data_IF_766326248999
#
_entry.id   IF_766326248999
#
_cell.length_a   1.000
_cell.length_b   1.000
_cell.length_c   1.000
_cell.angle_alpha   90.00
_cell.angle_beta   90.00
_cell.angle_gamma   90.00
#
_symmetry.space_group_name_H-M   'P 1'
#
loop_
_entity.id
_entity.type
_entity.pdbx_description
1 polymer ?
#
# COMPACT_ATOMS: atom_id res chain seq x y z
N UNK A 1 5.49 4.45 1.51
CA UNK A 1 3.90 3.65 0.87
C UNK A 1 3.04 5.18 0.67
N UNK A 2 2.87 5.44 2.52
CA UNK A 2 1.65 6.29 2.51
C UNK A 2 2.17 7.36 1.91
N UNK A 3 3.28 7.95 2.22
CA UNK A 3 3.78 9.36 2.12
C UNK A 3 4.18 9.58 0.78
N UNK A 4 4.09 8.58 -0.27
CA UNK A 4 4.46 8.51 -1.55
C UNK A 4 5.63 8.71 -2.22
N UNK A 5 6.66 8.14 -1.23
CA UNK A 5 7.81 8.53 -1.31
C UNK A 5 8.73 7.11 -1.72
N UNK A 6 8.18 6.18 -2.05
CA UNK A 6 8.14 4.72 -2.31
C UNK A 6 9.02 4.58 -3.78
N UNK A 7 9.47 4.41 -4.35
CA UNK A 7 10.13 4.13 -5.21
C UNK A 7 10.75 2.53 -5.62
N UNK A 8 10.55 1.85 -5.11
CA UNK A 8 10.93 0.37 -5.31
C UNK A 8 11.33 -0.15 -4.15
N UNK A 9 10.96 -1.91 -4.14
CA UNK A 9 11.25 -2.96 -3.07
C UNK A 9 10.54 -4.09 -3.08
N UNK A 10 10.93 -4.98 -2.41
CA UNK A 10 10.55 -5.97 -2.01
C UNK A 10 9.47 -6.54 -1.07
N UNK A 11 8.09 -6.85 -1.28
CA UNK A 11 7.22 -7.52 -0.75
C UNK A 11 7.47 -9.06 -1.03
N UNK A 12 7.49 -9.61 0.48
CA UNK A 12 7.48 -10.73 0.13
C UNK A 12 6.25 -11.42 1.07
N UNK A 13 5.61 -12.44 -0.05
CA UNK A 13 4.66 -12.80 0.62
C UNK A 13 4.29 -14.66 0.68
N UNK A 14 3.50 -15.02 1.79
CA UNK A 14 3.33 -16.29 1.42
C UNK A 14 2.18 -16.94 0.71
N UNK A 15 2.67 -17.29 -0.26
CA UNK A 15 1.40 -18.11 -1.16
C UNK A 15 0.70 -19.28 -0.77
N UNK A 16 1.58 -20.24 -0.47
CA UNK A 16 0.63 -21.35 0.82
C UNK A 16 1.37 -21.25 2.05
N UNK A 17 1.36 -22.50 2.77
CA UNK A 17 1.19 -23.03 4.09
C UNK A 17 2.46 -23.27 4.66
N UNK A 18 3.41 -23.05 3.67
CA UNK A 18 4.74 -23.20 3.70
C UNK A 18 5.46 -21.99 3.85
N UNK A 19 5.23 -21.01 4.11
CA UNK A 19 6.07 -19.68 4.91
C UNK A 19 6.04 -18.24 3.33
N UNK A 20 6.53 -17.77 3.70
CA UNK A 20 6.99 -16.32 2.64
C UNK A 20 7.94 -16.87 1.48
N UNK A 21 7.38 -17.88 0.52
CA UNK A 21 7.90 -18.32 -0.34
C UNK A 21 7.98 -17.40 -1.70
N UNK A 22 7.84 -16.59 -1.63
CA UNK A 22 7.12 -15.45 -3.29
C UNK A 22 7.71 -13.79 -3.15
N UNK A 23 8.46 -13.97 -3.59
CA UNK A 23 8.91 -12.16 -3.47
C UNK A 23 8.33 -11.71 -4.77
N UNK A 24 8.02 -10.59 -4.41
CA UNK A 24 7.45 -9.16 -5.58
C UNK A 24 8.42 -8.02 -5.84
N UNK A 25 8.66 -7.71 -6.22
CA UNK A 25 9.54 -6.38 -6.63
C UNK A 25 8.67 -5.58 -7.06
N UNK A 26 8.37 -4.57 -6.43
CA UNK A 26 7.74 -3.15 -7.08
C UNK A 26 8.40 -2.28 -7.28
N UNK A 27 8.10 -1.54 -8.71
CA UNK A 27 9.01 -0.18 -8.88
C UNK A 27 8.79 0.82 -9.14
N UNK A 28 7.01 0.93 -9.83
CA UNK A 28 6.41 2.07 -9.96
C UNK A 28 4.88 1.76 -9.11
N UNK A 29 5.63 3.17 -8.21
CA UNK A 29 3.85 3.23 -6.98
C UNK A 29 3.66 4.25 -7.21
N UNK A 30 2.44 4.62 -6.88
CA UNK A 30 1.68 6.35 -6.94
C UNK A 30 0.89 5.98 -5.56
N UNK A 31 0.94 7.18 -4.92
CA UNK A 31 -0.10 7.44 -3.58
C UNK A 31 -1.16 8.30 -3.57
N UNK A 32 -2.21 8.21 -3.79
CA UNK A 32 -3.31 9.41 -3.42
C UNK A 32 -3.87 9.32 -2.17
N UNK A 33 -3.48 10.34 -1.54
CA UNK A 33 -4.66 10.87 -0.55
C UNK A 33 -5.22 11.87 -0.19
N UNK A 34 -6.36 11.60 -0.28
CA UNK A 34 -7.73 12.22 0.03
C UNK A 34 -8.31 12.43 1.68
N UNK A 35 -8.27 13.98 1.31
CA UNK A 35 -9.09 14.55 2.81
C UNK A 35 -10.89 14.15 2.44
N UNK A 36 -11.58 13.75 3.51
CA UNK A 36 -12.85 13.45 3.44
C UNK A 36 -14.25 14.24 5.25
N UNK A 37 -14.81 15.05 4.91
CA UNK A 37 -15.23 15.56 6.09
C UNK A 37 -16.53 15.51 5.68
N UNK A 38 -17.43 14.49 6.64
CA UNK A 38 -18.57 14.01 6.55
C UNK A 38 -19.39 14.81 7.97
N UNK A 39 -20.27 15.44 7.61
CA UNK A 39 -20.73 15.52 9.31
C UNK A 39 -19.54 15.95 10.40
N UNK A 40 -18.86 16.90 10.43
CA UNK A 40 -17.96 17.23 10.87
C UNK A 40 -16.90 16.33 11.37
N UNK A 41 -16.98 15.31 10.67
CA UNK A 41 -15.79 13.70 10.75
C UNK A 41 -14.73 14.19 10.02
N UNK A 42 -13.16 14.32 10.65
CA UNK A 42 -11.97 14.19 9.36
C UNK A 42 -12.05 12.61 9.18
N UNK A 43 -11.88 12.02 7.96
CA UNK A 43 -11.26 11.02 7.47
C UNK A 43 -10.22 11.10 6.11
N UNK A 44 -9.17 9.92 6.47
CA UNK A 44 -8.79 9.98 4.68
C UNK A 44 -8.62 9.15 4.35
N UNK A 45 -8.57 9.13 2.88
CA UNK A 45 -8.53 7.70 2.07
C UNK A 45 -7.20 7.86 1.41
N UNK A 46 -6.73 6.88 1.28
CA UNK A 46 -5.10 6.55 1.32
C UNK A 46 -5.23 5.48 0.37
N UNK A 47 -5.30 5.86 -1.20
CA UNK A 47 -5.26 4.89 -2.35
C UNK A 47 -3.45 4.51 -3.02
N UNK A 48 -2.99 3.47 -2.74
CA UNK A 48 -2.01 3.02 -2.95
C UNK A 48 -1.92 1.84 -4.13
N UNK A 49 -1.31 2.13 -5.54
CA UNK A 49 -1.57 1.78 -6.40
C UNK A 49 0.29 1.82 -7.04
N UNK A 50 0.34 0.17 -7.51
CA UNK A 50 1.74 0.21 -8.17
C UNK A 50 1.86 -1.29 -8.91
N UNK A 51 2.88 -1.61 -9.88
CA UNK A 51 3.16 -2.75 -10.61
C UNK A 51 4.64 -2.97 -10.32
N UNK A 52 4.99 -4.24 -10.19
CA UNK A 52 5.91 -5.04 -10.51
C UNK A 52 6.02 -6.62 -10.98
N UNK A 53 7.27 -6.87 -10.78
CA UNK A 53 7.60 -8.37 -11.22
C UNK A 53 7.45 -9.57 -10.03
N UNK A 54 7.62 -10.71 -10.22
CA UNK A 54 7.66 -11.90 -9.54
C UNK A 54 9.30 -12.08 -9.47
N UNK A 55 9.48 -11.80 -8.50
CA UNK A 55 11.59 -12.04 -8.57
C UNK A 55 11.95 -13.68 -8.16
N UNK A 56 11.18 -14.04 -7.48
CA UNK A 56 11.22 -15.58 -6.30
C UNK A 56 9.82 -16.29 -6.33
N UNK A 57 9.55 -17.62 -6.72
CA UNK A 57 8.64 -18.24 -6.05
C UNK A 57 9.25 -19.62 -5.52
N UNK A 58 9.26 -20.29 -4.84
CA UNK A 58 9.64 -21.90 -4.55
C UNK A 58 9.23 -22.64 -5.50
N UNK A 59 9.70 -23.61 -5.93
CA UNK A 59 9.04 -24.79 -6.99
C UNK A 59 8.05 -25.09 -6.95
N UNK A 60 7.11 -25.04 -7.64
CA UNK A 60 5.94 -25.40 -7.65
C UNK A 60 4.16 -24.84 -6.96
N UNK A 61 5.01 -23.55 -6.30
CA UNK A 61 4.44 -23.00 -5.46
C UNK A 61 3.79 -21.81 -6.25
N UNK A 62 3.72 -21.25 -7.46
CA UNK A 62 2.83 -20.42 -8.29
C UNK A 62 3.49 -20.66 -10.05
N UNK A 63 2.37 -20.91 -10.81
CA UNK A 63 2.09 -20.49 -11.81
C UNK A 63 1.57 -19.72 -12.60
N UNK A 64 2.67 -18.81 -13.51
CA UNK A 64 2.75 -17.63 -13.97
C UNK A 64 1.56 -17.43 -15.06
N UNK A 65 1.67 -18.57 -15.36
CA UNK A 65 1.03 -18.27 -16.96
C UNK A 65 -0.46 -18.30 -16.61
N UNK A 66 -1.07 -18.93 -14.97
CA UNK A 66 -2.08 -19.32 -14.89
C UNK A 66 -2.87 -18.08 -14.01
N UNK A 67 -3.55 -17.51 -14.78
CA UNK A 67 -4.22 -16.31 -14.28
C UNK A 67 -4.89 -15.89 -12.91
N UNK A 68 -5.25 -17.36 -12.17
CA UNK A 68 -5.59 -17.57 -11.09
C UNK A 68 -4.74 -17.22 -9.92
N UNK A 69 -3.48 -17.84 -10.34
CA UNK A 69 -2.45 -17.78 -9.59
C UNK A 69 -1.78 -16.50 -9.45
N UNK A 70 -1.84 -16.16 -10.46
CA UNK A 70 -1.58 -14.02 -10.69
C UNK A 70 -2.89 -13.26 -9.86
N UNK A 71 -3.95 -13.85 -9.70
CA UNK A 71 -4.70 -12.52 -9.54
C UNK A 71 -4.51 -12.80 -7.57
N UNK A 72 -4.75 -14.40 -7.34
CA UNK A 72 -4.20 -14.64 -5.45
C UNK A 72 -3.03 -14.06 -5.01
N UNK A 73 -1.63 -14.21 -5.99
CA UNK A 73 -0.61 -13.54 -5.36
C UNK A 73 -1.05 -12.18 -5.61
N UNK A 74 -1.55 -11.29 -6.24
CA UNK A 74 -2.00 -9.71 -6.41
C UNK A 74 -2.79 -9.43 -5.13
N UNK A 75 -3.54 -10.29 -4.91
CA UNK A 75 -4.58 -9.90 -3.85
C UNK A 75 -3.77 -10.48 -2.36
N UNK A 76 -2.78 -11.48 -2.40
CA UNK A 76 -1.61 -11.00 -0.90
C UNK A 76 -1.31 -10.12 -1.22
N UNK A 77 -0.31 -9.38 -2.46
CA UNK A 77 0.63 -8.28 -2.21
C UNK A 77 -0.41 -7.43 -1.64
N UNK A 78 -1.70 -7.06 -1.72
CA UNK A 78 -2.25 -6.14 -0.93
C UNK A 78 -2.40 -5.92 0.10
N UNK A 79 -3.07 -7.49 0.50
CA UNK A 79 -3.38 -7.35 1.80
C UNK A 79 -2.30 -7.39 2.96
N UNK A 80 -0.85 -7.53 2.67
CA UNK A 80 0.39 -7.25 2.67
C UNK A 80 0.68 -5.84 2.84
N UNK A 81 0.51 -4.89 1.91
CA UNK A 81 0.50 -3.58 1.65
C UNK A 81 -0.29 -2.71 3.30
N UNK A 82 -1.59 -3.48 2.89
CA UNK A 82 -2.89 -2.43 3.65
C UNK A 82 -2.01 -2.74 4.85
N UNK A 83 -1.78 -3.82 5.14
CA UNK A 83 -1.63 -4.72 6.64
C UNK A 83 -0.33 -3.80 7.26
N UNK A 84 0.89 -3.55 6.35
CA UNK A 84 2.21 -2.80 6.96
C UNK A 84 1.51 -1.55 7.14
N UNK A 85 1.01 -0.79 6.20
CA UNK A 85 0.52 0.33 5.97
C UNK A 85 -0.24 1.25 7.73
N UNK A 86 -1.16 -0.08 8.04
CA UNK A 86 -2.19 0.17 8.45
C UNK A 86 -1.56 -0.34 10.20
N UNK A 87 -0.75 -1.32 10.25
CA UNK A 87 0.36 -1.11 11.72
C UNK A 87 0.90 -0.09 11.66
N UNK A 88 1.60 1.07 10.80
CA UNK A 88 2.39 2.02 10.78
C UNK A 88 1.02 3.42 10.79
N UNK A 89 0.10 3.24 10.77
CA UNK A 89 -0.83 4.57 11.23
C UNK A 89 -1.33 4.13 12.66
N UNK A 90 -1.84 3.12 12.82
CA UNK A 90 -1.72 2.70 14.43
C UNK A 90 -0.68 3.00 15.06
N UNK A 91 0.03 2.77 14.61
CA UNK A 91 1.46 3.08 15.63
C UNK A 91 1.66 4.84 15.94
N UNK A 92 1.33 5.30 15.17
CA UNK A 92 1.79 6.72 15.21
C UNK A 92 0.45 7.22 15.74
N UNK A 93 -0.99 6.89 15.89
CA UNK A 93 -2.04 7.28 16.64
C UNK A 93 -1.94 7.02 17.95
N UNK A 94 -1.44 5.69 18.13
CA UNK A 94 -1.27 5.55 19.75
C UNK A 94 0.27 6.74 20.27
N UNK A 95 0.97 7.25 19.11
CA UNK A 95 2.12 8.02 19.95
C UNK A 95 1.40 9.54 19.93
N UNK A 96 0.18 9.54 19.13
CA UNK A 96 -0.18 11.14 19.15
C UNK A 96 0.87 11.82 18.38
N UNK A 97 1.43 11.28 17.20
CA UNK A 97 2.16 12.06 16.02
C UNK A 97 1.98 11.28 15.00
N UNK A 98 1.75 12.62 13.93
CA UNK A 98 1.20 12.35 12.60
C UNK A 98 2.45 12.58 11.73
N UNK A 99 3.81 11.45 11.93
CA UNK A 99 4.71 11.79 10.95
C UNK A 99 4.15 11.68 9.17
N UNK A 100 2.92 11.01 9.06
CA UNK A 100 2.36 11.20 7.47
C UNK A 100 2.10 12.63 6.68
N UNK A 101 2.18 13.52 7.81
CA UNK A 101 1.81 14.73 7.14
C UNK A 101 -0.17 14.94 6.81
N UNK A 102 -0.78 14.44 7.74
CA UNK A 102 -1.97 14.06 7.57
C UNK A 102 -2.68 15.35 8.22
N UNK A 103 -2.11 16.36 9.19
CA UNK A 103 -2.56 17.65 9.38
C UNK A 103 -2.04 18.50 8.29
N UNK A 104 -1.30 18.33 7.79
CA UNK A 104 -0.40 19.47 6.47
C UNK A 104 -1.69 19.07 4.84
N UNK A 105 -1.52 17.97 5.03
CA UNK A 105 -2.84 17.63 3.85
C UNK A 105 -4.47 18.32 4.42
N UNK A 106 -4.80 18.00 5.69
CA UNK A 106 -6.18 18.86 6.07
C UNK A 106 -5.56 21.11 5.27
N UNK A 107 -4.65 21.26 6.33
CA UNK A 107 -4.63 22.58 6.36
C UNK A 107 -4.34 23.12 4.79
N UNK A 108 -3.26 22.48 3.22
CA UNK A 108 -3.77 22.49 2.45
C UNK A 108 -5.31 22.65 1.86
N UNK A 109 -5.70 21.75 1.86
CA UNK A 109 -7.08 20.82 1.81
C UNK A 109 -8.50 21.95 1.96
N UNK A 110 -8.59 22.22 3.12
CA UNK A 110 -9.60 22.99 3.83
C UNK A 110 -9.06 23.76 5.45
N UNK A 111 -8.37 24.51 5.09
CA UNK A 111 -7.76 25.97 5.51
C UNK A 111 -8.64 25.98 6.72
N UNK A 112 -9.78 26.14 6.35
CA UNK A 112 -10.97 26.69 7.81
C UNK A 112 -11.32 25.92 8.90
N UNK A 113 -11.31 24.35 7.99
CA UNK A 113 -11.65 23.12 9.34
C UNK A 113 -10.23 22.88 10.47
N UNK A 114 -8.87 23.39 9.50
CA UNK A 114 -7.71 23.32 9.99
C UNK A 114 -7.37 24.31 11.22
N UNK A 115 -7.77 25.34 11.08
CA UNK A 115 -7.60 26.82 11.64
C UNK A 115 -8.25 26.39 13.23
N UNK A 116 -9.52 25.81 13.03
CA UNK A 116 -10.43 25.52 14.07
C UNK A 116 -9.63 24.09 15.37
N UNK A 117 -8.82 23.23 14.66
CA UNK A 117 -8.25 22.44 15.26
C UNK A 117 -6.94 22.13 15.27
N UNK A 118 -6.20 23.03 14.77
CA UNK A 118 -4.57 23.02 14.66
C UNK A 118 -4.07 22.98 16.01
N UNK A 119 -4.75 23.44 17.11
CA UNK A 119 -3.94 23.55 18.59
C UNK A 119 -3.95 22.04 19.19
N UNK A 120 -4.97 21.34 18.59
CA UNK A 120 -5.48 19.98 19.38
C UNK A 120 -5.40 19.30 18.43
N UNK A 121 -4.92 19.04 17.29
CA UNK A 121 -4.50 17.77 16.74
C UNK A 121 -3.62 16.82 17.17
N UNK A 122 -2.84 16.79 17.27
CA UNK A 122 -2.24 15.76 18.37
C UNK A 122 -2.96 14.97 19.45
N UNK A 123 -4.09 15.57 19.63
CA UNK A 123 -5.39 15.05 20.82
C UNK A 123 -6.46 14.49 19.30
N UNK A 124 -6.59 14.95 18.34
CA UNK A 124 -7.74 14.35 17.68
C UNK A 124 -7.15 13.59 16.60
N UNK A 125 -5.72 13.47 15.83
CA UNK A 125 -5.44 12.75 15.09
C UNK A 125 -4.90 10.94 15.29
N UNK A 126 -5.13 10.58 16.86
CA UNK A 126 -5.61 9.23 17.41
C UNK A 126 -6.61 8.73 16.78
N UNK A 127 -8.14 9.56 16.59
CA UNK A 127 -8.89 9.15 16.30
C UNK A 127 -9.69 9.33 15.30
N UNK A 128 -9.35 10.22 14.30
CA UNK A 128 -9.14 10.25 12.72
C UNK A 128 -9.07 8.55 11.72
N UNK A 129 -10.02 8.52 11.44
CA UNK A 129 -10.24 7.28 10.55
C UNK A 129 -9.55 7.38 9.37
N UNK A 130 -8.34 6.80 9.22
CA UNK A 130 -7.25 5.95 7.96
C UNK A 130 -8.01 4.86 7.22
N UNK A 131 -8.62 5.57 5.84
CA UNK A 131 -8.85 3.98 5.00
C UNK A 131 -7.98 3.86 4.24
N UNK A 132 -7.13 2.28 3.79
CA UNK A 132 -6.50 2.43 3.07
C UNK A 132 -6.61 1.54 2.86
N UNK A 133 -6.18 1.46 1.07
CA UNK A 133 -6.34 0.63 -0.18
C UNK A 133 -5.10 0.05 -0.87
N UNK A 134 -5.20 -0.67 -1.39
CA UNK A 134 -3.75 -1.17 -2.03
C UNK A 134 -4.28 -2.11 -3.53
N UNK A 135 -3.81 -1.59 -4.38
CA UNK A 135 -3.67 -2.10 -5.64
C UNK A 135 -2.98 -2.19 -7.01
N UNK A 136 -1.84 -3.18 -6.10
CA UNK A 136 -0.91 -3.62 -6.92
C UNK A 136 -0.80 -4.60 -8.09
N UNK A 137 -0.26 -4.47 -9.29
CA UNK A 137 -0.51 -5.40 -10.38
C UNK A 137 0.78 -6.06 -10.70
N UNK A 138 0.75 -7.39 -11.33
CA UNK A 138 2.19 -8.38 -11.46
C UNK A 138 1.76 -8.08 -12.80
N UNK A 139 3.32 -7.41 -13.37
CA UNK A 139 3.53 -7.17 -15.15
C UNK A 139 3.93 -8.33 -15.11
N UNK A 140 3.59 -9.12 -16.54
CA UNK A 140 4.29 -10.07 -16.79
C UNK A 140 5.21 -9.83 -17.61
N UNK A 141 6.48 -10.61 -16.58
CA UNK A 141 8.03 -10.86 -17.06
C UNK A 141 7.64 -11.47 -18.24
N UNK A 142 8.61 -10.32 -19.15
CA UNK A 142 8.79 -10.80 -20.32
C UNK A 142 10.11 -12.18 -20.88
N UNK A 143 9.98 -13.32 -19.17
CA UNK A 143 10.65 -14.46 -19.24
C UNK A 143 10.00 -15.49 -19.94
N UNK A 144 8.71 -15.28 -20.46
CA UNK A 144 7.64 -16.38 -20.79
C UNK A 144 7.96 -16.15 -22.59
N UNK A 145 8.48 -15.04 -23.01
CA UNK A 145 8.47 -14.75 -24.58
C UNK A 145 10.04 -14.84 -24.75
N UNK A 146 10.31 -15.14 -23.97
CA UNK A 146 11.98 -15.56 -24.17
C UNK A 146 12.18 -17.04 -23.88
N UNK A 147 11.83 -17.70 -24.41
CA UNK A 147 11.73 -18.91 -25.19
C UNK A 147 12.57 -18.75 -26.26
N UNK A 148 13.60 -18.69 -26.07
CA UNK A 148 14.74 -18.90 -27.43
C UNK A 148 14.37 -20.02 -27.34
N UNK A 149 13.86 -19.95 -28.96
CA UNK A 149 13.93 -21.40 -29.56
C UNK A 149 15.70 -21.79 -29.97
N UNK A 150 16.37 -22.02 -29.86
CA UNK A 150 18.05 -22.59 -29.42
C UNK A 150 17.57 -23.75 -30.80
N UNK A 151 17.16 -23.44 -32.17
CA UNK A 151 17.71 -24.98 -32.69
C UNK A 151 19.25 -24.59 -32.55
#
# INVERSE_FOLDING_TARGET
>A
FIMGEAQGGIISVAFDSTGKNTSFLFRDVNTKVKTVIEKNEISFQVEIKGTGELISAAPGTIDITNRSDIQKMEHMINKEVVYRCRKAVNKAQELGSDPFGFGDKLHRTHPDVWKKIENHWGEIFPHVKVNITADFSVEHSGLIDKSLHIR
#
